data_IF_176389835138
#
_entry.id   IF_176389835138
#
_cell.length_a   1.000
_cell.length_b   1.000
_cell.length_c   1.000
_cell.angle_alpha   90.00
_cell.angle_beta   90.00
_cell.angle_gamma   90.00
#
_symmetry.space_group_name_H-M   'P 1'
#
loop_
_entity.id
_entity.type
_entity.pdbx_description
1 polymer ?
#
# COMPACT_ATOMS: atom_id res chain seq x y z
N UNK A 1 -15.64 20.35 -5.43
CA UNK A 1 -16.89 21.41 -4.95
C UNK A 1 -17.95 20.56 -4.32
N UNK A 2 -18.39 19.71 -5.09
CA UNK A 2 -19.47 19.03 -4.50
C UNK A 2 -19.20 18.22 -3.13
N UNK A 3 -18.30 17.22 -3.54
CA UNK A 3 -17.55 16.30 -2.44
C UNK A 3 -17.56 16.91 -0.75
N UNK A 4 -16.83 18.73 -0.89
CA UNK A 4 -16.30 19.08 -0.37
C UNK A 4 -17.71 19.91 0.89
N UNK A 5 -19.03 19.80 -0.03
CA UNK A 5 -20.19 20.19 -0.01
C UNK A 5 -21.16 19.02 1.15
N UNK A 6 -20.83 17.86 0.66
CA UNK A 6 -21.34 16.65 1.47
C UNK A 6 -20.51 16.33 2.50
N UNK A 7 -19.22 16.36 2.52
CA UNK A 7 -18.30 15.88 3.32
C UNK A 7 -18.24 17.15 4.86
N UNK A 8 -18.28 18.53 4.60
CA UNK A 8 -17.89 19.80 5.35
C UNK A 8 -16.81 19.55 5.56
N UNK A 9 -15.90 19.28 3.95
CA UNK A 9 -14.32 19.51 3.97
C UNK A 9 -13.81 20.62 3.15
N UNK A 10 -12.98 21.38 3.77
CA UNK A 10 -11.95 22.58 3.44
C UNK A 10 -11.53 22.30 2.09
N UNK A 11 -11.61 23.23 1.15
CA UNK A 11 -11.22 23.20 0.04
C UNK A 11 -10.10 24.37 0.25
N UNK A 12 -8.64 23.52 -0.13
CA UNK A 12 -7.50 24.03 -0.23
C UNK A 12 -6.47 24.43 -1.79
N UNK A 13 -5.98 25.26 -1.76
CA UNK A 13 -4.97 25.05 -3.07
C UNK A 13 -4.17 24.38 -3.18
N UNK A 14 -3.52 23.36 -3.79
CA UNK A 14 -2.70 22.62 -3.82
C UNK A 14 -1.75 22.66 -3.23
N UNK A 15 -1.02 23.53 -3.18
CA UNK A 15 0.39 23.24 -2.58
C UNK A 15 0.49 23.87 -1.03
N UNK A 16 -0.70 24.28 -0.59
CA UNK A 16 -1.66 24.57 0.80
C UNK A 16 -1.38 23.30 1.52
N UNK A 17 -1.76 22.38 0.72
CA UNK A 17 -2.23 20.74 1.38
C UNK A 17 -1.06 20.09 2.44
N UNK A 18 0.28 20.71 1.91
CA UNK A 18 1.84 19.71 2.33
C UNK A 18 1.73 20.55 3.86
N UNK A 19 0.94 22.02 4.24
CA UNK A 19 1.76 22.84 5.27
C UNK A 19 0.60 22.89 6.30
N UNK A 20 -0.77 22.24 5.67
CA UNK A 20 -2.02 21.88 6.70
C UNK A 20 -1.89 21.49 7.78
N UNK A 21 -1.95 21.32 9.21
CA UNK A 21 -2.04 21.03 10.11
C UNK A 21 -3.17 19.87 10.51
N UNK A 22 -2.60 18.71 10.34
CA UNK A 22 -3.46 17.51 10.20
C UNK A 22 -3.05 16.20 10.98
N UNK A 23 -3.36 15.35 11.47
CA UNK A 23 -2.89 14.28 12.27
C UNK A 23 -2.25 13.18 10.75
N UNK A 24 -2.74 13.17 10.21
CA UNK A 24 -2.64 11.96 8.79
C UNK A 24 -2.52 12.86 7.07
N UNK A 25 -1.56 12.50 6.47
CA UNK A 25 -1.73 13.39 5.28
C UNK A 25 -1.69 11.84 4.70
N UNK A 26 -2.93 12.27 3.56
CA UNK A 26 -2.90 11.13 2.88
C UNK A 26 -2.95 11.46 1.14
N UNK A 27 -2.00 11.36 0.79
CA UNK A 27 -1.65 11.09 -0.73
C UNK A 27 -2.32 10.16 -1.53
N UNK A 28 -3.33 10.89 -2.48
CA UNK A 28 -4.05 10.26 -3.53
C UNK A 28 -4.05 10.42 -4.88
N UNK A 29 -2.99 11.43 -5.19
CA UNK A 29 -3.17 12.22 -6.58
C UNK A 29 -1.99 11.46 -7.54
N UNK A 30 -0.58 11.67 -7.31
CA UNK A 30 0.54 11.26 -7.79
C UNK A 30 2.10 10.92 -6.83
N UNK A 31 2.64 10.09 -7.40
CA UNK A 31 3.81 9.78 -7.08
C UNK A 31 4.68 10.95 -6.43
N UNK A 32 5.69 10.95 -5.77
CA UNK A 32 7.18 12.05 -5.87
C UNK A 32 6.68 12.72 -5.01
N UNK A 33 5.65 13.34 -4.31
CA UNK A 33 4.98 13.92 -3.44
C UNK A 33 5.17 14.16 -2.22
N UNK A 34 6.05 13.00 -1.40
CA UNK A 34 6.91 13.24 -0.45
C UNK A 34 9.17 13.21 -1.16
N UNK A 35 8.72 14.45 -1.10
CA UNK A 35 10.73 15.20 -1.56
C UNK A 35 10.74 16.41 -0.69
N UNK A 36 12.33 16.26 -1.14
CA UNK A 36 13.06 17.59 -0.28
C UNK A 36 12.10 18.61 -0.16
N UNK A 37 11.16 18.94 -0.77
CA UNK A 37 10.49 20.45 -0.77
C UNK A 37 9.19 20.14 0.52
N UNK A 38 8.42 19.32 0.20
CA UNK A 38 7.08 18.98 0.91
C UNK A 38 7.57 18.28 2.02
N UNK A 39 8.89 17.63 2.48
CA UNK A 39 9.29 17.15 3.53
C UNK A 39 9.03 18.04 4.83
N UNK A 40 9.61 19.55 4.70
CA UNK A 40 9.70 20.40 5.00
C UNK A 40 8.73 21.21 5.01
N UNK A 41 7.38 21.22 4.91
CA UNK A 41 6.38 21.77 5.19
C UNK A 41 5.31 20.94 5.87
N UNK A 42 5.80 19.18 5.90
CA UNK A 42 4.72 18.23 6.29
C UNK A 42 4.84 18.42 7.68
N UNK A 43 3.13 19.25 8.54
CA UNK A 43 2.86 19.42 9.76
C UNK A 43 2.00 17.95 10.40
N UNK A 44 2.10 16.68 9.78
CA UNK A 44 1.54 15.28 9.78
C UNK A 44 2.05 14.78 10.89
N UNK A 45 1.40 13.64 11.74
CA UNK A 45 1.90 12.37 11.90
C UNK A 45 2.22 11.10 11.58
N UNK A 46 1.39 11.30 10.54
CA UNK A 46 1.30 9.55 9.56
C UNK A 46 0.87 10.19 8.37
N UNK A 47 1.72 9.43 7.42
CA UNK A 47 1.79 9.71 6.28
C UNK A 47 0.86 8.30 5.48
N UNK A 48 -0.48 7.91 5.18
CA UNK A 48 -1.03 6.96 4.50
C UNK A 48 -2.02 7.29 3.55
N UNK A 49 -1.59 6.99 2.23
CA UNK A 49 -2.37 7.52 1.26
C UNK A 49 -2.58 6.43 -0.34
N UNK A 50 -3.24 6.38 -0.94
CA UNK A 50 -3.30 5.42 -2.17
C UNK A 50 -2.19 5.94 -2.97
N UNK A 51 -2.02 6.56 -3.40
CA UNK A 51 -1.06 6.95 -4.56
C UNK A 51 0.20 6.12 -4.55
N UNK A 52 0.70 5.35 -6.06
CA UNK A 52 1.71 5.02 -6.11
C UNK A 52 2.96 5.63 -6.06
N UNK A 53 4.32 5.76 -6.02
CA UNK A 53 5.58 5.92 -5.66
C UNK A 53 5.58 7.18 -4.80
N UNK A 54 5.25 7.24 -3.73
CA UNK A 54 4.93 8.40 -3.20
C UNK A 54 6.17 8.80 -2.54
N UNK A 55 7.13 8.00 -2.02
CA UNK A 55 8.49 8.37 -2.04
C UNK A 55 9.08 8.86 -2.96
N UNK A 56 9.62 10.04 -3.40
CA UNK A 56 10.43 10.44 -4.49
C UNK A 56 12.35 9.45 -4.69
N UNK A 57 12.13 9.22 -3.72
CA UNK A 57 13.51 8.69 -3.57
C UNK A 57 13.74 7.71 -1.86
N UNK A 58 14.24 6.61 -1.26
CA UNK A 58 14.45 5.96 -0.68
C UNK A 58 14.51 6.80 0.75
N UNK A 59 15.12 7.80 0.45
CA UNK A 59 15.98 8.75 1.63
C UNK A 59 15.06 9.28 2.51
N UNK A 60 13.76 9.41 1.63
CA UNK A 60 13.17 10.59 2.15
C UNK A 60 12.09 9.38 3.22
N UNK A 61 11.92 7.87 3.00
CA UNK A 61 11.36 7.05 3.55
C UNK A 61 12.30 7.29 5.33
N UNK A 62 13.60 7.29 5.07
CA UNK A 62 14.36 7.82 6.28
C UNK A 62 14.49 8.71 7.04
N UNK A 63 13.88 10.29 6.12
CA UNK A 63 13.57 11.39 6.97
C UNK A 63 12.51 11.26 7.39
N UNK A 64 11.04 10.51 7.23
CA UNK A 64 10.00 10.55 7.54
C UNK A 64 10.72 9.74 8.92
N UNK A 65 11.48 8.53 9.00
CA UNK A 65 11.31 8.00 10.29
C UNK A 65 12.18 9.13 11.45
N UNK A 66 12.65 9.57 10.74
CA UNK A 66 14.24 10.48 11.96
C UNK A 66 13.12 11.76 12.33
N UNK A 67 12.18 12.37 11.45
CA UNK A 67 10.48 13.35 11.79
C UNK A 67 10.19 12.61 12.97
N UNK A 68 10.32 11.23 13.34
CA UNK A 68 9.06 10.46 14.03
C UNK A 68 7.36 10.35 13.54
N UNK A 69 7.42 10.27 12.28
CA UNK A 69 6.56 10.46 10.91
C UNK A 69 5.99 9.20 10.65
N UNK A 70 5.12 8.48 10.93
CA UNK A 70 4.96 7.09 10.99
C UNK A 70 4.20 6.96 9.26
N UNK A 71 5.33 6.30 8.56
CA UNK A 71 4.69 5.78 7.00
C UNK A 71 4.20 4.44 6.85
N UNK A 72 2.80 4.70 5.93
CA UNK A 72 2.25 3.25 5.64
C UNK A 72 2.52 2.95 4.49
N UNK A 73 3.19 2.01 3.80
CA UNK A 73 4.05 1.70 2.60
C UNK A 73 3.29 1.62 1.50
N UNK A 74 3.39 2.91 0.60
CA UNK A 74 1.94 2.93 -0.35
C UNK A 74 1.78 1.44 -1.07
N UNK A 75 2.68 0.42 -1.22
CA UNK A 75 2.13 -0.72 -2.61
C UNK A 75 1.55 -1.63 -1.32
N UNK A 76 1.84 -1.52 -0.15
CA UNK A 76 0.75 -2.08 0.99
C UNK A 76 -0.80 -1.81 0.98
N UNK A 77 -0.31 -0.20 1.74
CA UNK A 77 -1.59 0.35 1.65
C UNK A 77 -2.78 0.29 0.59
N UNK A 78 -2.35 0.25 -0.94
CA UNK A 78 -2.93 0.47 -1.65
C UNK A 78 -3.09 -1.19 -2.47
N UNK A 79 -2.76 -2.38 -1.97
CA UNK A 79 -3.11 -3.01 -2.40
C UNK A 79 -4.72 -4.15 -2.31
N UNK A 80 -5.35 -3.08 -2.18
CA UNK A 80 -6.77 -3.67 -2.36
C UNK A 80 -7.35 -3.60 -3.85
N UNK A 81 -7.08 -3.07 -4.57
CA UNK A 81 -7.22 -2.81 -6.18
C UNK A 81 -6.72 -4.12 -6.28
N UNK A 82 -5.39 -4.80 -6.31
CA UNK A 82 -4.82 -6.44 -6.65
C UNK A 82 -5.78 -7.13 -5.75
N UNK A 83 -6.21 -7.38 -4.71
CA UNK A 83 -7.11 -7.99 -3.75
C UNK A 83 -8.11 -8.38 -4.82
N UNK A 84 -8.79 -6.87 -5.24
CA UNK A 84 -9.93 -7.15 -5.85
C UNK A 84 -10.37 -7.42 -7.09
N UNK A 85 -9.68 -7.13 -7.81
CA UNK A 85 -8.98 -8.03 -9.22
C UNK A 85 -8.62 -9.75 -9.49
N UNK A 86 -8.13 -9.80 -8.11
CA UNK A 86 -7.52 -10.88 -7.98
C UNK A 86 -9.53 -12.09 -7.44
N UNK A 87 -10.00 -11.72 -6.80
CA UNK A 87 -11.27 -12.13 -6.90
C UNK A 87 -11.57 -12.68 -8.37
N UNK A 88 -11.74 -11.73 -9.17
CA UNK A 88 -12.52 -12.56 -10.66
C UNK A 88 -11.67 -13.60 -11.00
N UNK A 89 -10.90 -14.05 -10.72
CA UNK A 89 -9.83 -14.82 -10.82
C UNK A 89 -10.64 -16.51 -10.12
N UNK A 90 -11.18 -16.26 -9.40
CA UNK A 90 -11.64 -17.06 -8.28
C UNK A 90 -13.22 -16.89 -8.37
N UNK A 91 -13.76 -16.58 -9.28
CA UNK A 91 -15.18 -16.44 -9.03
C UNK A 91 -15.54 -15.59 -8.25
N UNK A 92 -15.65 -14.46 -9.02
CA UNK A 92 -16.07 -12.69 -8.41
C UNK A 92 -16.87 -12.76 -7.34
N UNK A 93 -16.62 -12.60 -5.87
CA UNK A 93 -17.59 -12.55 -4.79
C UNK A 93 -17.14 -11.22 -4.38
N UNK A 94 -17.98 -9.91 -4.45
CA UNK A 94 -17.44 -8.41 -3.55
C UNK A 94 -16.87 -8.58 -2.24
N UNK A 95 -17.89 -9.85 -1.03
CA UNK A 95 -17.46 -9.75 -0.01
C UNK A 95 -16.60 -10.37 0.49
N UNK A 96 -16.00 -11.61 -0.49
CA UNK A 96 -14.86 -12.03 0.02
C UNK A 96 -13.82 -10.91 -0.76
N UNK A 97 -13.66 -10.69 -1.45
CA UNK A 97 -12.44 -9.32 -1.94
C UNK A 97 -12.88 -8.51 -0.75
N UNK A 98 -13.46 -7.66 -0.10
CA UNK A 98 -13.64 -6.48 0.69
C UNK A 98 -13.28 -7.05 1.92
N UNK A 99 -13.74 -8.21 2.26
CA UNK A 99 -12.94 -9.31 3.50
C UNK A 99 -11.24 -9.49 3.17
N UNK A 100 -11.30 -9.73 2.18
CA UNK A 100 -9.66 -10.36 1.86
C UNK A 100 -8.73 -8.70 2.05
N UNK A 101 -9.28 -7.46 1.56
CA UNK A 101 -9.00 -6.55 1.77
C UNK A 101 -8.41 -5.49 3.10
N UNK A 102 -9.48 -6.25 4.09
CA UNK A 102 -9.24 -5.88 5.24
C UNK A 102 -7.63 -6.63 6.11
N UNK A 103 -7.22 -7.38 5.29
CA UNK A 103 -5.72 -8.06 5.91
C UNK A 103 -4.60 -6.93 5.46
N UNK A 104 -4.83 -6.08 4.50
CA UNK A 104 -3.83 -4.85 4.75
C UNK A 104 -3.77 -4.12 5.92
N UNK A 105 -4.95 -4.04 6.58
CA UNK A 105 -4.69 -3.62 8.36
C UNK A 105 -3.41 -4.38 8.69
N UNK A 106 -3.84 -5.84 8.90
CA UNK A 106 -2.92 -6.71 9.94
C UNK A 106 -1.32 -6.90 9.09
N UNK A 107 -1.15 -6.58 7.99
CA UNK A 107 -0.17 -6.52 7.29
C UNK A 107 0.74 -4.99 7.74
N UNK A 108 0.07 -4.20 7.42
CA UNK A 108 0.83 -2.87 8.10
C UNK A 108 1.24 -2.96 9.63
N UNK A 109 0.38 -3.37 10.43
CA UNK A 109 0.77 -3.92 11.51
C UNK A 109 2.17 -4.60 11.66
N UNK A 110 2.30 -5.65 11.03
CA UNK A 110 3.31 -6.68 11.03
C UNK A 110 4.62 -5.46 10.71
N UNK A 111 4.67 -4.72 9.64
CA UNK A 111 5.09 -4.16 8.80
C UNK A 111 5.79 -3.05 9.86
N UNK A 112 5.08 -2.27 10.82
CA UNK A 112 5.24 -1.42 11.59
C UNK A 112 6.24 -1.97 12.81
N UNK A 113 5.41 -3.19 13.58
CA UNK A 113 6.29 -4.05 14.63
C UNK A 113 7.79 -4.57 14.08
N UNK A 114 7.75 -5.53 12.91
CA UNK A 114 8.96 -5.08 12.46
C UNK A 114 10.26 -4.15 12.32
N UNK A 115 9.42 -2.92 12.13
CA UNK A 115 10.20 -2.06 11.71
C UNK A 115 10.46 -1.10 12.98
N UNK A 116 9.69 -1.53 14.16
CA UNK A 116 10.35 -1.01 15.44
C UNK A 116 11.34 -2.04 16.28
N UNK A 117 11.10 -2.94 16.26
CA UNK A 117 11.68 -3.96 16.19
C UNK A 117 13.43 -4.11 16.10
N UNK A 118 13.15 -3.96 14.24
CA UNK A 118 14.61 -3.66 14.01
C UNK A 118 15.69 -2.28 13.58
N UNK A 119 14.88 -1.21 14.35
CA UNK A 119 15.10 0.09 14.40
C UNK A 119 15.11 0.33 12.74
N UNK A 120 14.02 -0.14 11.71
CA UNK A 120 14.58 0.35 10.63
C UNK A 120 13.49 1.34 9.92
N UNK A 121 13.21 1.92 8.64
CA UNK A 121 12.20 2.62 8.00
C UNK A 121 11.38 1.67 7.40
N UNK A 122 9.77 2.08 7.67
CA UNK A 122 8.71 1.07 7.13
C UNK A 122 8.59 1.18 6.14
N UNK A 123 9.16 1.23 4.63
CA UNK A 123 9.55 0.94 3.93
C UNK A 123 10.42 0.13 3.63
N UNK A 124 11.40 -0.37 4.35
CA UNK A 124 12.55 -1.28 4.60
C UNK A 124 11.84 -2.66 5.09
N UNK A 125 11.32 -2.33 6.21
CA UNK A 125 10.26 -3.28 6.78
C UNK A 125 9.59 -4.11 5.81
N UNK A 126 8.65 -3.06 4.94
CA UNK A 126 7.73 -4.06 4.64
C UNK A 126 8.95 -4.71 3.31
N UNK A 127 9.83 -4.45 2.50
CA UNK A 127 10.41 -5.04 1.64
C UNK A 127 10.96 -6.39 2.34
N UNK A 128 11.34 -6.45 3.53
CA UNK A 128 11.84 -7.30 4.13
C UNK A 128 10.68 -8.88 4.23
N UNK A 129 9.84 -7.87 4.74
CA UNK A 129 8.50 -8.88 4.89
C UNK A 129 7.62 -9.24 3.70
N UNK A 130 8.12 -8.86 2.23
CA UNK A 130 7.57 -9.24 1.36
C UNK A 130 9.30 -10.43 0.67
N UNK A 131 9.88 -10.29 0.99
CA UNK A 131 11.12 -11.19 0.70
C UNK A 131 10.91 -12.41 1.60
N UNK A 132 10.14 -12.05 3.01
CA UNK A 132 10.40 -13.69 3.73
C UNK A 132 9.26 -13.94 3.58
N UNK A 133 8.67 -13.73 2.84
CA UNK A 133 7.05 -14.30 2.50
C UNK A 133 7.07 -15.41 1.31
N UNK A 134 7.96 -14.32 0.47
CA UNK A 134 8.46 -15.14 -0.72
C UNK A 134 9.51 -16.23 -0.58
N UNK A 135 10.37 -16.09 0.28
CA UNK A 135 11.54 -17.13 0.65
C UNK A 135 10.71 -18.46 1.24
N UNK A 136 10.01 -18.37 2.35
CA UNK A 136 9.37 -18.83 2.82
C UNK A 136 8.29 -20.05 1.95
N UNK A 137 7.03 -19.20 1.06
CA UNK A 137 6.39 -19.94 0.57
C UNK A 137 7.16 -20.88 -0.79
N UNK A 138 8.50 -20.34 -1.18
CA UNK A 138 9.48 -21.15 -2.20
C UNK A 138 10.18 -22.44 -1.27
N UNK A 139 10.04 -22.28 -0.11
CA UNK A 139 11.26 -23.56 0.44
C UNK A 139 9.54 -24.56 0.75
N UNK A 140 8.26 -24.67 1.25
CA UNK A 140 7.16 -24.91 1.41
C UNK A 140 6.78 -25.81 0.24
N UNK A 141 7.07 -24.74 -1.13
CA UNK A 141 6.24 -24.96 -2.61
C UNK A 141 7.35 -26.71 -2.80
N UNK A 142 9.00 -26.78 -2.19
CA UNK A 142 10.34 -27.56 -2.95
C UNK A 142 9.83 -29.16 -2.16
N UNK A 143 8.94 -28.96 -0.91
CA UNK A 143 8.31 -30.37 -0.56
C UNK A 143 7.42 -30.96 -1.86
N UNK A 144 7.98 -31.88 -2.20
CA UNK A 144 7.30 -33.23 -3.47
C UNK A 144 5.98 -33.29 -2.52
N UNK A 145 4.72 -33.11 -2.96
CA UNK A 145 3.50 -32.94 -2.75
C UNK A 145 2.71 -33.85 -3.93
N UNK A 146 2.86 -35.15 -4.03
CA UNK A 146 1.92 -35.89 -4.99
C UNK A 146 0.29 -35.10 -5.43
N UNK A 147 0.54 -34.27 -6.25
CA UNK A 147 -0.60 -33.44 -5.90
C UNK A 147 -2.17 -33.99 -6.86
N UNK A 148 -3.18 -34.30 -6.73
CA UNK A 148 -4.38 -34.58 -7.03
C UNK A 148 -4.55 -33.93 -8.16
N UNK A 149 -4.90 -34.36 -9.23
CA UNK A 149 -5.05 -33.24 -10.83
C UNK A 149 -5.47 -32.04 -10.50
N UNK A 150 -4.55 -31.64 -11.80
CA UNK A 150 -4.43 -30.22 -12.18
C UNK A 150 -5.85 -30.24 -13.41
N UNK A 151 -6.92 -29.56 -13.14
CA UNK A 151 -7.57 -29.16 -14.00
C UNK A 151 -7.07 -28.61 -14.96
N UNK A 152 -6.87 -28.89 -16.29
CA UNK A 152 -6.63 -27.91 -17.33
C UNK A 152 -6.86 -26.66 -17.63
N UNK A 153 -6.11 -25.97 -17.65
CA UNK A 153 -6.45 -24.23 -18.25
C UNK A 153 -6.68 -24.00 -19.53
N UNK A 154 -7.90 -24.51 -20.53
CA UNK A 154 -7.91 -23.55 -21.74
C UNK A 154 -8.03 -22.52 -21.32
N UNK A 155 -7.13 -21.65 -22.02
CA UNK A 155 -7.25 -19.92 -22.40
C UNK A 155 -7.65 -19.71 -23.24
N UNK A 156 -8.91 -19.71 -23.73
CA UNK A 156 -9.32 -19.02 -24.54
C UNK A 156 -9.10 -17.49 -24.66
N UNK A 157 -8.40 -16.81 -25.57
CA UNK A 157 -8.19 -15.72 -25.73
C UNK A 157 -9.60 -14.87 -26.11
N UNK A 158 -9.73 -13.93 -25.08
CA UNK A 158 -11.18 -12.84 -25.23
C UNK A 158 -10.49 -11.93 -26.46
N UNK A 159 -11.34 -12.00 -27.51
CA UNK A 159 -10.65 -11.10 -28.65
C UNK A 159 -11.22 -9.85 -28.23
N UNK A 160 -10.31 -8.59 -27.79
CA UNK A 160 -10.81 -6.96 -27.33
C UNK A 160 -11.30 -6.53 -28.80
N UNK A 161 -12.30 -6.38 -29.55
CA UNK A 161 -13.12 -5.49 -29.92
C UNK A 161 -13.56 -4.50 -29.81
N UNK A 162 -12.48 -2.68 -29.74
CA UNK A 162 -12.72 -1.67 -29.73
C UNK A 162 -14.09 -1.39 -28.81
#
# INVERSE_FOLDING_TARGET
RAVAATTGAVVLEPDAIFATDAEVFAPCALGAVINDATLQQLRCRIVAGGANNQLAEPRHGDELMRRGILYAPDFVINAGGLINVYSELQGYDPVAARNKARSIYDTLLAIFELADEEGIPTYRAAQRLAESRIRDVGRSAGIYTPRHRRVPQRFTAVPWSR
#
